data_IF_130414158506
#
_entry.id   IF_130414158506
#
_cell.length_a   1.000
_cell.length_b   1.000
_cell.length_c   1.000
_cell.angle_alpha   90.00
_cell.angle_beta   90.00
_cell.angle_gamma   90.00
#
_symmetry.space_group_name_H-M   'P 1'
#
loop_
_entity.id
_entity.type
_entity.pdbx_description
1 polymer ?
#
# COMPACT_ATOMS: atom_id res chain seq x y z
N UNK A 1 -48.66 -12.69 7.43
CA UNK A 1 -50.46 -13.82 6.97
C UNK A 1 -50.87 -14.27 8.58
N UNK A 2 -49.81 -14.89 9.49
CA UNK A 2 -49.78 -15.40 10.39
C UNK A 2 -50.56 -14.35 11.38
N UNK A 3 -50.57 -12.72 11.60
CA UNK A 3 -51.53 -12.25 12.32
C UNK A 3 -52.97 -12.21 11.54
N UNK A 4 -53.39 -12.29 10.47
CA UNK A 4 -54.61 -13.02 10.06
C UNK A 4 -55.28 -14.18 9.83
N UNK A 5 -54.54 -14.84 10.07
CA UNK A 5 -54.74 -16.19 10.67
C UNK A 5 -54.98 -16.64 12.04
N UNK A 6 -54.23 -16.06 13.07
CA UNK A 6 -54.65 -15.78 14.34
C UNK A 6 -56.29 -14.75 14.79
N UNK A 7 -56.07 -14.01 13.70
CA UNK A 7 -57.44 -13.02 14.28
C UNK A 7 -58.35 -13.59 13.19
N UNK A 8 -58.06 -14.15 12.39
CA UNK A 8 -59.80 -14.97 12.30
C UNK A 8 -60.69 -16.31 12.66
N UNK A 9 -59.40 -16.97 13.33
CA UNK A 9 -59.62 -18.13 14.82
C UNK A 9 -59.98 -17.53 16.10
N UNK A 10 -59.36 -15.97 16.11
CA UNK A 10 -60.23 -15.53 17.72
C UNK A 10 -61.42 -14.93 17.40
N UNK A 11 -61.98 -14.21 15.72
CA UNK A 11 -63.16 -14.00 15.40
C UNK A 11 -64.22 -14.99 15.27
N UNK A 12 -63.78 -16.61 15.11
CA UNK A 12 -64.70 -17.67 15.28
C UNK A 12 -65.04 -18.02 16.17
N UNK A 13 -64.02 -17.81 16.95
CA UNK A 13 -64.46 -18.10 18.61
C UNK A 13 -65.17 -17.53 19.12
N UNK A 14 -65.71 -16.22 19.01
CA UNK A 14 -66.27 -15.01 19.31
C UNK A 14 -68.23 -15.02 18.46
N UNK A 15 -68.00 -15.62 18.11
CA UNK A 15 -69.10 -16.38 17.01
C UNK A 15 -70.07 -17.21 17.58
N UNK A 16 -70.67 -17.49 18.55
CA UNK A 16 -71.00 -18.33 19.66
C UNK A 16 -72.37 -18.46 19.22
N UNK A 17 -73.50 -19.64 18.72
CA UNK A 17 -74.84 -20.08 18.47
C UNK A 17 -74.41 -20.62 16.82
N UNK A 18 -74.20 -21.62 16.59
CA UNK A 18 -74.45 -23.25 15.92
C UNK A 18 -73.29 -24.23 15.52
N UNK A 19 -73.55 -25.02 15.24
CA UNK A 19 -72.90 -26.56 15.29
C UNK A 19 -71.13 -26.08 15.91
N UNK A 20 -71.53 -27.01 17.50
CA UNK A 20 -70.12 -27.15 17.62
C UNK A 20 -69.11 -28.03 17.93
N UNK A 21 -69.31 -29.25 16.67
CA UNK A 21 -68.16 -30.35 16.67
C UNK A 21 -67.56 -29.87 15.14
N UNK A 22 -68.18 -29.02 14.55
CA UNK A 22 -67.42 -28.99 13.19
C UNK A 22 -66.21 -27.76 13.21
N UNK A 23 -66.81 -26.36 14.72
CA UNK A 23 -65.92 -25.65 14.59
C UNK A 23 -64.58 -26.20 15.29
N UNK A 24 -64.59 -27.24 16.25
CA UNK A 24 -63.74 -27.89 16.87
C UNK A 24 -62.77 -28.67 16.42
N UNK A 25 -63.26 -28.87 15.54
CA UNK A 25 -62.35 -30.33 14.26
C UNK A 25 -61.61 -29.08 13.70
N UNK A 26 -62.37 -27.93 13.26
CA UNK A 26 -61.10 -27.00 12.18
C UNK A 26 -60.01 -26.30 13.37
N UNK A 27 -60.45 -26.00 14.61
CA UNK A 27 -59.41 -25.74 15.24
C UNK A 27 -58.22 -26.18 15.52
N UNK A 28 -58.73 -27.80 15.68
CA UNK A 28 -57.51 -28.87 16.21
C UNK A 28 -57.01 -28.80 14.78
N UNK A 29 -57.47 -29.07 13.48
CA UNK A 29 -57.04 -29.12 12.40
C UNK A 29 -55.54 -28.12 12.25
N UNK A 30 -55.73 -26.88 12.49
CA UNK A 30 -55.24 -25.34 12.59
C UNK A 30 -54.12 -25.44 13.21
N UNK A 31 -54.38 -25.90 14.67
CA UNK A 31 -53.27 -26.12 15.67
C UNK A 31 -52.20 -27.16 15.38
N UNK A 32 -52.60 -27.95 14.46
CA UNK A 32 -51.52 -29.38 14.15
C UNK A 32 -51.04 -28.65 13.05
N UNK A 33 -51.21 -27.65 12.00
CA UNK A 33 -50.85 -27.09 10.85
C UNK A 33 -50.04 -26.63 11.23
N UNK A 34 -50.14 -25.64 12.16
CA UNK A 34 -49.15 -24.11 12.99
C UNK A 34 -47.90 -24.96 13.90
N UNK A 35 -48.52 -26.18 14.71
CA UNK A 35 -47.16 -27.14 15.18
C UNK A 35 -46.11 -27.30 13.95
N UNK A 36 -46.50 -27.88 12.89
CA UNK A 36 -46.03 -28.52 12.04
C UNK A 36 -44.60 -27.48 11.58
N UNK A 37 -45.92 -26.75 10.80
CA UNK A 37 -44.60 -25.31 10.03
C UNK A 37 -43.79 -24.88 11.49
N UNK A 38 -43.99 -25.12 12.91
CA UNK A 38 -43.05 -24.35 14.20
C UNK A 38 -41.97 -25.68 13.76
N UNK A 39 -42.40 -27.09 13.92
CA UNK A 39 -41.49 -28.00 13.86
C UNK A 39 -40.50 -28.10 12.94
N UNK A 40 -41.11 -27.43 11.69
CA UNK A 40 -40.45 -27.52 10.21
C UNK A 40 -39.25 -26.37 10.68
N UNK A 41 -39.91 -25.24 10.90
CA UNK A 41 -38.54 -24.07 11.24
C UNK A 41 -37.38 -24.12 12.24
N UNK A 42 -38.12 -24.68 13.28
CA UNK A 42 -37.31 -25.11 14.81
C UNK A 42 -35.97 -26.26 13.85
N UNK A 43 -36.51 -27.10 12.62
CA UNK A 43 -35.68 -27.81 12.59
C UNK A 43 -34.67 -27.40 11.29
N UNK A 44 -35.40 -26.28 10.40
CA UNK A 44 -34.40 -25.68 9.91
C UNK A 44 -33.48 -24.47 10.20
N UNK A 45 -33.30 -23.73 11.49
CA UNK A 45 -32.99 -23.08 12.02
C UNK A 45 -31.51 -23.96 12.45
N UNK A 46 -32.07 -25.49 13.06
CA UNK A 46 -30.80 -25.93 13.76
C UNK A 46 -29.95 -26.76 12.84
N UNK A 47 -30.45 -27.02 11.44
CA UNK A 47 -29.81 -27.18 10.16
C UNK A 47 -28.95 -25.93 10.11
N UNK A 48 -29.44 -24.67 9.72
CA UNK A 48 -28.31 -23.74 9.58
C UNK A 48 -27.58 -22.97 10.51
N UNK A 49 -28.04 -23.50 11.90
CA UNK A 49 -27.02 -23.47 12.83
C UNK A 49 -25.82 -24.29 12.62
N UNK A 50 -26.08 -25.39 12.70
CA UNK A 50 -25.04 -26.64 12.81
C UNK A 50 -24.47 -26.54 10.98
N UNK A 51 -24.56 -26.00 9.87
CA UNK A 51 -24.03 -25.53 8.71
C UNK A 51 -23.51 -24.13 8.75
N UNK A 52 -23.75 -23.49 9.76
CA UNK A 52 -22.65 -22.11 10.19
C UNK A 52 -21.74 -22.24 11.26
N UNK A 53 -21.74 -23.86 12.17
CA UNK A 53 -20.71 -23.85 13.17
C UNK A 53 -19.28 -24.68 12.09
N UNK A 54 -19.87 -25.68 11.06
CA UNK A 54 -19.42 -26.56 10.21
C UNK A 54 -18.43 -25.11 9.57
N UNK A 55 -19.07 -24.19 8.92
CA UNK A 55 -18.39 -23.04 8.33
C UNK A 55 -17.02 -22.10 8.94
N UNK A 56 -17.59 -22.11 10.36
CA UNK A 56 -16.39 -21.01 11.17
C UNK A 56 -15.77 -22.08 11.27
N UNK A 57 -15.57 -23.43 11.66
CA UNK A 57 -14.72 -24.03 12.01
C UNK A 57 -13.32 -24.66 10.53
N UNK A 58 -13.97 -24.22 9.23
CA UNK A 58 -13.73 -24.40 7.98
C UNK A 58 -12.36 -23.01 8.10
N UNK A 59 -12.73 -21.85 8.62
CA UNK A 59 -12.73 -20.64 7.91
C UNK A 59 -11.26 -20.63 9.73
N UNK A 60 -11.40 -21.22 10.44
CA UNK A 60 -10.59 -21.00 11.48
C UNK A 60 -9.59 -21.83 11.27
N UNK A 61 -9.82 -23.09 10.86
CA UNK A 61 -8.69 -24.01 10.32
C UNK A 61 -7.88 -23.05 8.92
N UNK A 62 -8.76 -22.68 8.28
CA UNK A 62 -7.74 -21.45 7.18
C UNK A 62 -7.22 -21.00 7.72
N UNK A 63 -7.45 -19.75 8.47
CA UNK A 63 -6.76 -18.75 9.13
C UNK A 63 -5.52 -18.93 10.23
N UNK A 64 -5.75 -20.34 10.53
CA UNK A 64 -4.52 -21.46 11.56
C UNK A 64 -3.61 -21.63 10.23
N UNK A 65 -3.91 -22.17 9.29
CA UNK A 65 -2.82 -22.31 7.91
C UNK A 65 -2.31 -21.14 7.58
N UNK A 66 -3.13 -20.42 7.15
CA UNK A 66 -2.15 -18.90 7.08
C UNK A 66 -1.53 -18.39 7.53
N UNK A 67 -1.94 -18.31 9.25
CA UNK A 67 -0.89 -17.65 9.83
C UNK A 67 0.62 -18.45 10.06
N UNK A 68 0.27 -19.56 10.36
CA UNK A 68 1.65 -20.81 10.19
C UNK A 68 2.37 -20.07 9.05
N UNK A 69 1.59 -19.86 7.75
CA UNK A 69 2.63 -19.85 6.15
C UNK A 69 2.92 -18.35 6.52
N UNK A 70 2.55 -17.30 7.28
CA UNK A 70 3.02 -16.32 7.38
C UNK A 70 4.22 -16.03 8.37
N UNK A 71 4.14 -17.07 9.74
CA UNK A 71 5.36 -17.33 10.51
C UNK A 71 6.72 -17.58 9.63
N UNK A 72 6.19 -18.74 8.66
CA UNK A 72 7.42 -19.65 8.07
C UNK A 72 7.92 -18.38 7.05
N UNK A 73 6.97 -17.33 6.46
CA UNK A 73 7.73 -16.52 5.86
C UNK A 73 8.68 -15.47 6.52
N UNK A 74 8.12 -14.87 7.53
CA UNK A 74 8.61 -14.03 8.49
C UNK A 74 10.32 -14.60 9.57
N UNK A 75 10.51 -16.03 9.95
CA UNK A 75 11.45 -16.47 9.79
C UNK A 75 12.24 -16.46 8.64
N UNK A 76 11.79 -16.96 7.35
CA UNK A 76 13.11 -16.97 6.26
C UNK A 76 13.29 -15.60 5.84
N UNK A 77 12.57 -14.84 5.87
CA UNK A 77 13.10 -13.21 5.54
C UNK A 77 14.47 -12.61 5.98
N UNK A 78 14.91 -12.68 7.49
CA UNK A 78 16.43 -12.94 7.98
C UNK A 78 17.18 -13.64 7.27
N UNK A 79 16.98 -15.04 7.05
CA UNK A 79 17.99 -15.87 5.90
C UNK A 79 18.11 -15.87 4.42
N UNK A 80 17.27 -15.25 4.17
CA UNK A 80 16.97 -14.96 2.95
C UNK A 80 18.08 -13.60 2.72
N UNK A 81 18.24 -12.40 3.31
CA UNK A 81 19.23 -11.55 3.50
C UNK A 81 20.59 -11.48 3.24
N UNK A 82 21.24 -12.85 4.71
CA UNK A 82 22.24 -13.87 4.39
C UNK A 82 22.69 -14.52 3.30
N UNK A 83 22.12 -14.93 2.42
CA UNK A 83 21.95 -15.64 1.44
C UNK A 83 23.04 -15.08 0.40
N UNK A 84 24.06 -16.11 -0.48
CA UNK A 84 25.00 -15.26 -1.25
C UNK A 84 24.42 -15.03 -2.40
N UNK A 85 24.67 -14.45 -3.57
CA UNK A 85 24.09 -13.71 -4.58
C UNK A 85 23.62 -15.25 -5.49
N UNK A 86 24.69 -15.80 -5.74
CA UNK A 86 24.63 -17.21 -6.52
C UNK A 86 23.19 -18.08 -5.75
N UNK A 87 23.04 -18.52 -4.79
CA UNK A 87 21.83 -19.07 -4.27
C UNK A 87 20.37 -18.56 -4.56
N UNK A 88 20.73 -17.03 -4.08
CA UNK A 88 19.36 -16.10 -4.31
C UNK A 88 19.05 -15.53 -5.94
N UNK A 89 20.07 -16.32 -6.99
CA UNK A 89 19.62 -16.34 -8.09
C UNK A 89 18.91 -17.75 -8.05
N UNK A 90 19.52 -19.03 -7.86
CA UNK A 90 18.81 -20.11 -7.95
C UNK A 90 17.13 -20.31 -7.31
N UNK A 91 17.24 -19.35 -6.23
CA UNK A 91 15.63 -19.40 -5.50
C UNK A 91 15.35 -18.83 -6.31
N UNK A 92 15.66 -17.83 -6.50
CA UNK A 92 14.21 -17.08 -7.66
C UNK A 92 14.15 -17.42 -9.08
N UNK A 93 14.88 -18.65 -9.63
CA UNK A 93 14.90 -19.24 -10.96
C UNK A 93 13.90 -20.54 -10.60
N UNK A 94 13.81 -21.26 -9.01
CA UNK A 94 12.94 -21.88 -8.77
C UNK A 94 11.57 -21.35 -8.70
N UNK A 95 11.08 -20.16 -8.29
CA UNK A 95 10.38 -19.29 -7.65
C UNK A 95 9.86 -18.73 -9.35
N UNK A 96 10.45 -19.13 -10.60
CA UNK A 96 9.86 -18.15 -11.51
C UNK A 96 9.57 -17.04 -11.48
N UNK A 97 10.61 -16.28 -11.09
CA UNK A 97 10.13 -14.89 -10.24
C UNK A 97 10.23 -13.86 -12.04
N UNK A 98 9.18 -13.47 -12.43
CA UNK A 98 9.38 -12.65 -13.66
C UNK A 98 9.47 -11.15 -13.21
N UNK A 99 10.54 -10.55 -13.43
CA UNK A 99 10.18 -9.17 -13.13
C UNK A 99 10.07 -8.32 -14.41
N UNK A 100 9.20 -7.57 -14.50
CA UNK A 100 8.94 -6.35 -15.81
C UNK A 100 9.27 -5.33 -15.49
N UNK A 101 10.02 -4.43 -15.54
CA UNK A 101 10.01 -2.89 -15.54
C UNK A 101 8.94 -2.31 -16.36
N UNK A 102 7.90 -1.88 -15.80
CA UNK A 102 6.59 -1.03 -16.60
C UNK A 102 6.81 0.30 -16.76
N UNK A 103 7.96 1.43 -15.98
CA UNK A 103 7.64 2.84 -15.98
C UNK A 103 9.20 2.54 -16.62
N UNK A 104 9.62 3.52 -17.34
CA UNK A 104 10.66 4.60 -17.84
C UNK A 104 11.23 5.49 -16.28
N UNK A 105 12.36 4.98 -15.99
CA UNK A 105 12.82 5.43 -14.69
C UNK A 105 13.31 6.63 -14.80
N UNK A 106 12.49 8.07 -14.78
CA UNK A 106 12.93 9.17 -15.08
C UNK A 106 14.37 9.59 -13.86
N UNK A 107 15.27 9.15 -14.50
CA UNK A 107 16.81 9.25 -14.19
C UNK A 107 17.72 8.71 -14.00
N UNK A 108 18.92 9.07 -14.57
CA UNK A 108 20.36 8.14 -15.14
C UNK A 108 20.56 7.49 -13.77
N UNK A 109 20.62 6.59 -13.26
CA UNK A 109 21.91 6.11 -12.27
C UNK A 109 22.72 6.99 -11.82
N UNK A 110 22.73 8.11 -10.47
CA UNK A 110 23.82 9.05 -10.52
C UNK A 110 24.71 8.43 -9.53
N UNK A 111 25.87 8.92 -10.18
CA UNK A 111 26.94 7.66 -9.44
C UNK A 111 27.43 8.94 -8.24
N UNK A 112 26.48 8.73 -7.16
CA UNK A 112 26.75 9.56 -5.46
C UNK A 112 26.08 10.87 -5.42
N UNK A 113 25.15 11.20 -4.02
CA UNK A 113 24.60 12.02 -3.77
C UNK A 113 25.68 13.21 -3.77
N UNK A 114 25.27 14.36 -4.21
CA UNK A 114 25.53 16.04 -4.69
C UNK A 114 26.01 16.53 -2.98
N UNK A 115 27.30 16.88 -2.93
CA UNK A 115 27.42 17.66 -1.56
C UNK A 115 26.30 18.30 -1.01
N UNK A 116 25.17 18.88 -1.70
CA UNK A 116 24.28 19.97 -1.08
C UNK A 116 23.14 18.83 -0.78
N UNK A 117 23.02 17.71 -1.62
CA UNK A 117 21.65 16.90 -1.02
C UNK A 117 22.52 16.34 0.60
N UNK A 118 23.92 15.42 -0.01
CA UNK A 118 24.80 15.20 1.73
C UNK A 118 24.11 16.28 2.64
N UNK A 119 24.45 17.40 2.65
CA UNK A 119 24.24 18.38 3.26
C UNK A 119 22.80 18.29 3.99
N UNK A 120 21.37 18.36 3.14
CA UNK A 120 20.37 18.32 4.03
C UNK A 120 19.75 16.52 4.56
N UNK A 121 20.32 15.68 4.19
CA UNK A 121 20.45 14.32 4.40
C UNK A 121 21.30 14.43 6.12
N UNK A 122 22.06 15.10 6.01
CA UNK A 122 23.11 14.92 7.20
C UNK A 122 22.57 15.45 8.14
N UNK A 123 21.57 16.57 7.86
CA UNK A 123 21.39 18.09 9.06
C UNK A 123 19.68 17.70 9.08
N UNK A 124 19.14 16.44 8.17
CA UNK A 124 17.70 15.78 8.58
C UNK A 124 16.64 17.02 8.28
N UNK A 125 17.08 18.33 7.15
CA UNK A 125 15.93 18.97 6.78
C UNK A 125 15.66 19.14 5.92
N UNK A 126 14.31 19.75 5.58
CA UNK A 126 13.78 19.81 4.41
C UNK A 126 13.95 20.65 3.32
N UNK A 127 14.35 20.64 1.89
CA UNK A 127 14.74 21.46 1.09
C UNK A 127 13.98 22.63 0.60
N UNK A 128 13.99 23.88 0.95
CA UNK A 128 13.49 25.12 1.13
C UNK A 128 12.81 25.16 -0.74
N UNK A 129 11.71 25.97 -0.39
CA UNK A 129 10.63 26.33 -1.62
C UNK A 129 11.58 27.29 -2.80
N UNK A 130 10.97 28.15 -3.48
CA UNK A 130 11.79 28.71 -4.35
C UNK A 130 11.64 30.09 -3.79
N UNK A 131 12.78 30.36 -3.53
CA UNK A 131 12.91 31.54 -2.74
C UNK A 131 12.07 32.76 -3.14
N UNK A 132 11.37 33.57 -2.51
CA UNK A 132 10.42 35.16 -2.40
C UNK A 132 11.73 35.86 -2.29
N UNK A 133 11.64 37.10 -2.68
CA UNK A 133 12.46 37.98 -2.45
C UNK A 133 12.69 38.66 -1.05
N UNK A 134 11.96 38.58 -0.33
CA UNK A 134 11.89 38.96 1.03
C UNK A 134 12.68 37.54 1.79
N UNK A 135 12.81 36.31 1.31
CA UNK A 135 13.64 35.70 2.03
C UNK A 135 14.93 35.13 1.43
N UNK A 136 15.12 36.23 0.41
CA UNK A 136 16.45 36.44 -0.28
C UNK A 136 17.34 37.72 0.31
N UNK A 137 16.15 38.75 0.41
CA UNK A 137 16.53 39.64 1.55
C UNK A 137 18.00 39.51 2.78
N UNK A 138 16.82 38.20 3.40
CA UNK A 138 17.65 37.77 4.86
C UNK A 138 18.56 37.34 4.66
N UNK A 139 18.78 36.60 3.73
CA UNK A 139 20.21 35.58 3.42
C UNK A 139 21.47 36.70 2.72
N UNK A 140 20.89 37.81 1.91
CA UNK A 140 21.80 38.35 0.92
C UNK A 140 23.24 39.04 1.39
N UNK A 141 22.74 39.42 2.74
CA UNK A 141 23.99 40.11 3.55
C UNK A 141 25.22 38.87 3.48
N UNK A 142 24.74 37.66 3.64
CA UNK A 142 25.98 36.43 4.11
C UNK A 142 26.99 36.19 3.03
N UNK A 143 26.42 36.73 1.94
CA UNK A 143 26.85 36.43 0.49
C UNK A 143 27.47 37.42 -0.01
N UNK A 144 29.33 37.10 -0.47
CA UNK A 144 30.10 38.24 -0.83
C UNK A 144 29.49 38.91 -1.79
N UNK A 145 30.06 40.20 -1.45
CA UNK A 145 29.22 41.03 -2.87
C UNK A 145 30.29 40.95 -3.91
N UNK A 146 29.68 41.09 -5.13
CA UNK A 146 30.18 40.36 -6.32
C UNK A 146 31.22 41.80 -6.87
N UNK A 147 32.16 40.88 -7.04
CA UNK A 147 33.15 42.40 -7.67
C UNK A 147 32.89 42.58 -9.29
N UNK A 148 33.15 44.33 -9.48
CA UNK A 148 32.68 44.48 -10.34
C UNK A 148 33.13 44.60 -12.06
N UNK A 149 33.46 43.35 -11.99
CA UNK A 149 33.30 42.16 -13.77
C UNK A 149 32.15 41.36 -13.96
N UNK A 150 32.26 41.93 -15.10
CA UNK A 150 30.72 41.66 -15.86
C UNK A 150 30.06 40.44 -16.39
N UNK A 151 31.09 39.34 -16.00
CA UNK A 151 30.66 37.84 -16.16
C UNK A 151 30.50 36.85 -14.72
N UNK A 152 30.63 37.58 -13.64
CA UNK A 152 30.45 36.71 -12.53
C UNK A 152 29.11 36.31 -12.24
N UNK A 153 28.90 35.10 -12.01
CA UNK A 153 27.59 34.34 -11.38
C UNK A 153 26.82 35.26 -10.36
N UNK A 154 25.73 35.85 -10.20
CA UNK A 154 25.41 36.49 -8.97
C UNK A 154 24.97 35.50 -8.53
N UNK A 155 25.26 36.11 -6.98
CA UNK A 155 25.17 34.72 -5.15
C UNK A 155 23.52 34.46 -6.21
N UNK A 156 22.48 34.86 -5.95
CA UNK A 156 21.28 34.41 -5.72
C UNK A 156 21.56 32.98 -6.77
N UNK A 157 21.50 33.41 -7.96
CA UNK A 157 21.54 32.52 -8.81
C UNK A 157 22.49 31.09 -8.50
N UNK A 158 23.43 31.18 -8.25
CA UNK A 158 24.31 30.02 -7.72
C UNK A 158 23.11 29.62 -6.92
N UNK A 159 23.25 30.23 -5.94
CA UNK A 159 22.19 29.80 -4.49
C UNK A 159 20.58 29.01 -5.20
N UNK A 160 19.79 29.84 -5.26
CA UNK A 160 18.99 29.39 -6.18
C UNK A 160 19.34 27.51 -7.00
N UNK A 161 20.11 28.09 -8.21
CA UNK A 161 20.27 26.52 -9.00
C UNK A 161 20.78 25.52 -8.14
N UNK A 162 21.75 25.73 -6.82
CA UNK A 162 21.73 24.79 -6.20
C UNK A 162 20.91 24.07 -4.80
N UNK A 163 19.75 25.09 -4.63
CA UNK A 163 18.51 24.72 -3.83
C UNK A 163 17.58 23.85 -4.74
N UNK A 164 17.50 24.15 -6.24
CA UNK A 164 16.92 24.04 -6.97
C UNK A 164 17.25 22.24 -7.43
N UNK A 165 18.78 22.21 -7.66
CA UNK A 165 18.91 20.94 -7.59
C UNK A 165 18.71 20.00 -6.67
N UNK A 166 19.17 19.91 -5.11
CA UNK A 166 18.40 19.31 -4.42
C UNK A 166 17.57 18.88 -3.95
N UNK A 167 16.38 19.48 -4.55
CA UNK A 167 15.10 19.75 -4.41
C UNK A 167 14.59 18.45 -5.22
N UNK A 168 15.02 18.17 -6.71
CA UNK A 168 14.91 17.64 -7.64
C UNK A 168 15.44 16.44 -8.00
N UNK A 169 17.02 16.49 -7.63
CA UNK A 169 17.83 15.65 -7.60
C UNK A 169 18.34 15.42 -9.61
N UNK A 170 18.51 16.84 -9.69
CA UNK A 170 19.10 16.67 -11.09
C UNK A 170 20.76 16.95 -11.73
N UNK A 171 21.14 16.80 -12.83
CA UNK A 171 22.57 16.76 -12.94
C UNK A 171 22.24 18.46 -13.32
N UNK A 172 23.73 19.31 -13.12
CA UNK A 172 24.06 20.23 -13.18
C UNK A 172 23.93 20.80 -14.54
N UNK A 173 23.75 20.21 -15.32
CA UNK A 173 23.74 20.60 -16.88
C UNK A 173 21.92 20.02 -17.05
N UNK A 174 21.05 19.33 -16.10
CA UNK A 174 20.07 19.22 -16.92
C UNK A 174 18.85 20.23 -15.65
N UNK A 175 19.49 21.60 -15.23
CA UNK A 175 18.84 22.46 -14.73
C UNK A 175 18.20 23.26 -16.02
N UNK A 176 17.22 23.39 -16.29
CA UNK A 176 15.99 24.26 -16.73
C UNK A 176 16.47 25.65 -16.78
N UNK A 177 16.30 26.36 -18.06
CA UNK A 177 17.44 27.92 -18.38
C UNK A 177 16.65 29.25 -17.49
N UNK A 178 15.44 28.74 -16.90
CA UNK A 178 14.62 29.39 -16.11
C UNK A 178 15.61 30.04 -14.77
N UNK A 179 15.94 28.47 -14.50
CA UNK A 179 16.93 28.70 -12.87
C UNK A 179 18.21 29.20 -13.58
N UNK A 180 19.11 28.78 -14.39
CA UNK A 180 20.38 28.74 -14.55
C UNK A 180 20.34 30.38 -14.75
N UNK A 181 19.11 31.19 -15.66
CA UNK A 181 19.48 32.34 -16.37
C UNK A 181 20.41 32.54 -17.65
N UNK A 182 20.93 31.64 -18.02
CA UNK A 182 21.68 31.43 -19.59
C UNK A 182 23.15 31.08 -19.18
N UNK A 183 23.69 30.97 -17.53
CA UNK A 183 24.89 30.91 -16.89
C UNK A 183 24.75 29.25 -17.10
N UNK A 184 26.21 29.24 -17.40
CA UNK A 184 26.86 27.87 -17.51
C UNK A 184 26.28 26.41 -16.38
N UNK A 185 26.41 25.57 -16.74
CA UNK A 185 25.93 24.64 -15.40
C UNK A 185 27.48 24.78 -14.36
N UNK A 186 28.21 24.63 -15.41
CA UNK A 186 29.85 24.48 -14.63
C UNK A 186 29.94 25.66 -13.98
N UNK A 187 29.82 26.64 -14.32
CA UNK A 187 29.94 28.28 -13.39
C UNK A 187 29.66 28.48 -12.55
N UNK A 188 28.17 27.75 -12.68
CA UNK A 188 26.81 27.90 -11.26
C UNK A 188 27.57 27.10 -10.00
N UNK A 189 27.95 25.75 -10.54
CA UNK A 189 28.18 24.23 -9.61
C UNK A 189 30.02 25.15 -8.89
N UNK A 190 30.42 25.84 -9.59
CA UNK A 190 31.73 26.44 -8.73
C UNK A 190 31.69 27.17 -8.06
N UNK A 191 30.59 28.10 -8.50
CA UNK A 191 30.27 29.28 -7.22
C UNK A 191 29.38 28.93 -6.40
N UNK A 192 28.53 28.00 -6.41
CA UNK A 192 27.74 27.15 -5.23
C UNK A 192 28.65 26.22 -4.22
N UNK A 193 29.53 25.33 -4.74
CA UNK A 193 30.68 25.17 -4.28
C UNK A 193 31.43 25.76 -3.51
N UNK A 194 31.85 26.97 -3.87
CA UNK A 194 32.36 27.67 -3.34
C UNK A 194 31.56 28.43 -2.03
N UNK A 195 31.07 28.72 -2.19
CA UNK A 195 29.89 29.27 -1.00
C UNK A 195 29.60 27.83 0.08
N UNK A 196 29.38 26.92 -0.47
CA UNK A 196 29.49 25.77 0.69
C UNK A 196 30.87 25.34 1.15
N UNK A 197 31.76 25.43 0.54
CA UNK A 197 33.05 25.13 1.37
C UNK A 197 33.53 26.35 2.60
N UNK A 198 33.36 27.81 1.88
CA UNK A 198 33.07 28.55 3.19
C UNK A 198 32.62 28.66 4.00
N UNK A 199 31.35 27.87 3.90
CA UNK A 199 30.23 27.32 5.07
C UNK A 199 28.81 28.75 5.00
N UNK A 200 29.36 29.45 3.85
CA UNK A 200 28.09 30.71 3.98
C UNK A 200 27.17 30.11 3.43
N UNK A 201 27.08 29.17 2.32
CA UNK A 201 26.16 28.16 2.00
C UNK A 201 25.25 28.02 2.76
N UNK A 202 25.88 26.69 3.96
CA UNK A 202 24.85 26.48 5.32
C UNK A 202 24.37 27.38 5.63
N UNK A 203 25.22 28.40 6.27
CA UNK A 203 24.34 29.63 7.10
C UNK A 203 23.22 30.30 6.48
N UNK A 204 23.75 30.49 5.20
CA UNK A 204 21.98 30.83 4.33
C UNK A 204 20.78 30.17 4.45
N UNK A 205 21.06 28.75 4.21
CA UNK A 205 19.99 27.62 4.14
C UNK A 205 19.53 28.16 5.76
N UNK A 206 20.04 27.77 6.85
CA UNK A 206 19.68 28.17 8.06
C UNK A 206 18.95 29.20 9.01
N UNK A 207 19.60 29.97 8.07
CA UNK A 207 18.88 31.37 7.92
C UNK A 207 17.83 31.88 7.44
N UNK A 208 17.10 31.23 6.39
CA UNK A 208 15.93 30.79 6.16
C UNK A 208 14.98 30.09 7.06
N UNK A 209 15.56 29.47 8.04
CA UNK A 209 14.56 29.38 9.10
C UNK A 209 13.97 27.31 8.80
N UNK A 210 12.72 27.06 9.50
CA UNK A 210 11.51 26.44 9.39
C UNK A 210 10.95 26.75 8.30
N UNK A 211 11.30 26.16 6.57
CA UNK A 211 10.08 26.45 5.28
C UNK A 211 9.63 25.46 5.35
N UNK A 212 8.16 25.59 4.74
CA UNK A 212 7.24 24.25 4.30
C UNK A 212 8.50 24.42 2.88
N UNK A 213 9.24 23.05 3.24
CA UNK A 213 10.05 22.96 1.78
C UNK A 213 9.97 21.25 1.34
N UNK A 214 10.48 20.66 0.35
CA UNK A 214 10.34 19.13 0.31
C UNK A 214 11.33 18.52 0.59
N UNK A 215 11.35 16.85 1.01
CA UNK A 215 12.36 16.09 0.97
C UNK A 215 13.50 16.04 0.15
N UNK A 216 14.99 15.91 0.26
CA UNK A 216 15.76 15.36 -0.51
C UNK A 216 15.29 14.22 -1.59
N UNK A 217 15.48 14.44 -2.58
CA UNK A 217 15.16 12.57 -3.62
C UNK A 217 16.01 11.89 -3.35
N UNK A 218 15.93 10.62 -3.47
CA UNK A 218 16.28 9.55 -2.88
C UNK A 218 17.28 9.47 -3.96
N UNK A 219 18.69 8.67 -3.75
CA UNK A 219 19.54 8.75 -5.11
C UNK A 219 19.02 7.57 -5.64
N UNK A 220 18.52 6.20 -5.16
CA UNK A 220 17.93 5.89 -6.55
C UNK A 220 16.14 5.94 -6.32
N UNK A 221 15.78 6.14 -7.61
CA UNK A 221 14.04 5.48 -7.87
C UNK A 221 14.58 4.54 -8.09
N UNK A 222 13.42 3.73 -7.99
CA UNK A 222 13.16 1.94 -8.76
C UNK A 222 12.64 2.21 -9.10
N UNK A 223 12.55 1.98 -10.80
CA UNK A 223 11.37 2.10 -11.50
C UNK A 223 10.10 1.17 -10.43
N UNK A 224 8.84 1.47 -11.24
CA UNK A 224 7.55 0.66 -11.22
C UNK A 224 7.99 -1.36 -11.66
N UNK A 225 7.68 -1.98 -10.57
CA UNK A 225 8.20 -3.04 -11.43
C UNK A 225 7.02 -3.78 -11.43
N UNK A 226 7.19 -4.92 -12.13
CA UNK A 226 5.73 -5.73 -11.88
C UNK A 226 6.23 -7.36 -11.74
N UNK A 227 5.80 -7.57 -10.58
CA UNK A 227 6.92 -9.12 -10.24
C UNK A 227 5.59 -9.66 -10.38
N UNK A 228 5.63 -10.67 -11.33
CA UNK A 228 5.32 -12.27 -10.95
C UNK A 228 6.11 -13.32 -10.88
N UNK A 229 5.32 -14.51 -9.94
CA UNK A 229 5.90 -15.55 -9.73
C UNK A 229 5.34 -16.85 -9.78
N UNK A 230 5.75 -17.91 -10.36
CA UNK A 230 5.11 -19.25 -9.84
C UNK A 230 5.79 -20.03 -9.14
N UNK A 231 5.18 -20.68 -8.00
CA UNK A 231 5.72 -22.02 -7.10
C UNK A 231 4.99 -22.65 -7.61
N UNK A 232 5.57 -24.30 -7.04
CA UNK A 232 5.24 -25.51 -7.26
C UNK A 232 4.81 -26.15 -5.88
N UNK A 233 3.29 -25.78 -5.27
CA UNK A 233 2.87 -26.06 -4.08
C UNK A 233 3.48 -27.90 -3.79
N UNK A 234 4.33 -28.43 -4.45
CA UNK A 234 4.90 -29.63 -4.52
C UNK A 234 5.93 -29.43 -3.29
N UNK A 235 6.76 -28.24 -3.75
CA UNK A 235 7.78 -28.23 -3.16
C UNK A 235 7.61 -27.40 -1.54
N UNK A 236 6.81 -26.95 -1.42
CA UNK A 236 6.12 -26.63 -0.04
C UNK A 236 6.13 -27.83 1.22
N UNK A 237 6.00 -28.68 0.77
CA UNK A 237 5.78 -30.18 1.78
C UNK A 237 6.20 -30.11 2.84
N UNK A 238 5.39 -29.72 4.20
CA UNK A 238 6.30 -30.65 5.19
C UNK A 238 7.91 -31.52 5.39
N UNK A 239 8.86 -31.69 6.04
CA UNK A 239 9.33 -32.57 6.08
C UNK A 239 8.68 -34.14 6.61
N UNK A 240 8.24 -34.46 5.29
CA UNK A 240 8.03 -35.87 5.68
C UNK A 240 8.60 -36.75 6.51
N UNK A 241 8.39 -36.87 8.54
CA UNK A 241 9.13 -37.55 8.67
C UNK A 241 8.27 -39.38 8.05
N UNK A 242 9.32 -40.27 8.38
CA UNK A 242 8.91 -41.34 7.40
C UNK A 242 7.99 -42.22 8.42
N UNK A 243 6.80 -42.04 7.04
CA UNK A 243 6.34 -43.65 7.26
C UNK A 243 6.28 -43.98 5.91
N UNK A 244 6.43 -45.01 5.83
CA UNK A 244 6.29 -46.12 4.43
C UNK A 244 5.01 -46.75 4.74
N UNK A 245 4.31 -46.41 4.13
CA UNK A 245 3.13 -47.21 3.19
C UNK A 245 3.16 -46.96 1.96
N UNK A 246 3.56 -48.16 1.46
CA UNK A 246 2.95 -48.28 -0.05
C UNK A 246 1.84 -48.10 -0.51
N UNK A 247 1.46 -47.83 -1.46
CA UNK A 247 0.17 -47.79 -2.36
C UNK A 247 -0.89 -46.21 -2.16
N UNK A 248 -0.56 -45.85 -2.93
CA UNK A 248 -1.82 -45.02 -3.68
C UNK A 248 -1.34 -44.15 -4.77
N UNK A 249 -1.96 -44.58 -5.77
CA UNK A 249 -1.51 -43.73 -7.18
C UNK A 249 -2.21 -41.94 -6.90
N UNK A 250 -1.72 -41.56 -8.01
CA UNK A 250 -1.97 -40.18 -7.83
C UNK A 250 -3.02 -39.42 -8.60
N UNK A 251 -3.78 -38.54 -9.25
CA UNK A 251 -3.73 -37.65 -9.69
C UNK A 251 -3.13 -36.61 -10.85
N UNK A 252 -2.42 -36.36 -11.77
CA UNK A 252 -1.86 -35.67 -12.33
C UNK A 252 -2.88 -35.03 -12.94
N UNK A 253 -2.59 -33.31 -12.43
CA UNK A 253 -3.13 -31.83 -12.67
C UNK A 253 -3.76 -31.13 -11.72
N UNK A 254 -3.00 -30.47 -10.85
CA UNK A 254 -2.84 -29.87 -10.13
C UNK A 254 -2.64 -28.36 -10.76
N UNK A 255 -4.04 -27.28 -10.90
CA UNK A 255 -3.37 -26.09 -11.73
C UNK A 255 -2.23 -25.17 -10.84
N UNK A 256 -1.16 -24.81 -11.28
CA UNK A 256 -0.16 -23.89 -10.46
C UNK A 256 -1.08 -22.53 -10.24
N UNK A 257 -0.63 -22.68 -9.11
CA UNK A 257 -1.45 -21.21 -8.64
C UNK A 257 -0.39 -20.03 -8.89
N UNK A 258 -1.19 -19.37 -10.15
CA UNK A 258 -0.32 -18.09 -10.15
C UNK A 258 -0.58 -17.12 -9.62
N UNK A 259 0.13 -16.24 -8.60
CA UNK A 259 -0.16 -15.29 -7.91
C UNK A 259 0.50 -14.35 -8.17
N UNK A 260 -0.22 -13.05 -8.91
CA UNK A 260 -0.39 -11.87 -9.00
C UNK A 260 -0.36 -10.85 -8.19
N UNK A 261 1.04 -10.23 -7.99
CA UNK A 261 1.26 -8.93 -7.05
C UNK A 261 1.57 -7.83 -7.50
N UNK A 262 0.99 -6.67 -7.62
CA UNK A 262 1.89 -5.29 -7.97
C UNK A 262 1.88 -4.48 -6.90
N UNK A 263 2.87 -4.23 -6.89
CA UNK A 263 3.63 -3.50 -6.12
C UNK A 263 4.28 -2.42 -6.78
N UNK A 264 3.27 -0.69 -6.45
CA UNK A 264 2.93 0.30 -6.68
C UNK A 264 5.00 0.92 -6.18
N UNK A 265 5.61 1.35 -6.97
CA UNK A 265 6.93 2.05 -6.02
C UNK A 265 6.24 3.29 -5.29
N UNK A 266 7.32 3.94 -4.50
CA UNK A 266 7.33 5.15 -3.87
C UNK A 266 7.22 6.32 -5.13
N UNK A 267 8.43 5.77 -5.46
CA UNK A 267 8.67 6.84 -6.69
C UNK A 267 8.25 7.53 -7.94
N UNK A 268 6.26 7.09 -7.77
CA UNK A 268 5.43 7.07 -9.00
C UNK A 268 4.06 7.97 -7.85
N UNK A 269 4.26 7.85 -6.92
CA UNK A 269 3.61 8.93 -6.12
C UNK A 269 3.99 10.64 -6.57
N UNK A 270 3.02 10.54 -7.62
CA UNK A 270 2.81 12.47 -7.45
C UNK A 270 1.99 12.87 -6.46
N UNK A 271 2.35 13.72 -5.32
CA UNK A 271 1.73 13.79 -4.10
C UNK A 271 0.12 14.23 -4.29
N UNK A 272 -0.42 12.59 -4.41
CA UNK A 272 -1.97 13.14 -4.04
C UNK A 272 -2.22 13.90 -2.68
N UNK A 273 -2.60 14.74 -3.10
CA UNK A 273 -3.26 15.80 -1.58
C UNK A 273 -4.36 15.24 -1.47
N UNK A 274 -4.21 15.36 0.11
CA UNK A 274 -5.64 14.68 0.70
C UNK A 274 -7.02 14.68 0.05
N UNK A 275 -7.52 14.08 -0.42
CA UNK A 275 -8.81 13.79 -0.46
C UNK A 275 -9.78 12.76 -1.38
N UNK A 276 -9.94 11.71 -0.37
CA UNK A 276 -11.11 10.82 -0.36
C UNK A 276 -11.11 9.39 0.00
N UNK A 277 -10.73 9.50 1.13
CA UNK A 277 -11.55 8.06 2.08
C UNK A 277 -12.94 8.33 2.07
N UNK A 278 -13.57 7.84 1.50
CA UNK A 278 -15.35 7.65 2.02
C UNK A 278 -14.88 6.23 1.81
N UNK A 279 -16.09 6.11 3.41
CA UNK A 279 -16.18 5.18 3.55
C UNK A 279 -17.40 3.86 3.49
N UNK A 280 -16.70 2.89 2.16
CA UNK A 280 -17.53 1.82 1.96
C UNK A 280 -18.72 1.42 3.32
N UNK A 281 -19.73 2.07 3.82
CA UNK A 281 -20.79 1.04 4.42
C UNK A 281 -22.05 1.22 3.97
N UNK A 282 -22.78 0.33 2.94
CA UNK A 282 -23.99 -0.13 2.51
C UNK A 282 -24.43 -0.15 4.14
N UNK A 283 -26.19 0.74 4.25
CA UNK A 283 -26.74 0.36 5.07
C UNK A 283 -27.67 -0.69 4.88
N UNK A 284 -28.09 -1.16 6.02
CA UNK A 284 -28.86 -2.20 5.50
C UNK A 284 -30.58 -1.85 4.87
N UNK A 285 -31.28 -2.36 4.26
CA UNK A 285 -32.81 -2.47 3.68
C UNK A 285 -33.42 -2.43 5.23
N UNK A 286 -34.41 -1.04 5.58
CA UNK A 286 -35.54 -1.29 6.48
C UNK A 286 -36.51 -2.03 5.87
N UNK A 287 -36.71 -3.67 5.97
CA UNK A 287 -38.33 -3.63 5.82
C UNK A 287 -39.52 -2.75 6.13
N UNK A 288 -40.24 -2.76 5.08
CA UNK A 288 -41.79 -2.28 5.08
C UNK A 288 -42.63 -3.63 4.86
#
# INVERSE_FOLDING_TARGET
>A
MRKKKLVALAAAMAADESDDDETEEEIRATIEEVRQELKDKEQKLRKMRDDTLDWLLEAEQQEARANEILDLALQARPKLDVLPAEKKRDLLELLDVQVVVTSDVPGALRGGSCAFEEWFHREGRLVPPQLTEDQWAQVEALFPRPKKQTRVVPPRVAFEASLYKARHGLMWKDLPDEITLGHRPQSLYQKALGYLKTGVWERAVLALGECAGSPVPPLYGLPDLHITGTFDPRLSGPPRGGVTSEDAAGPEGAPALASNCSWPTRASSTATTGRSCAPCSAAPPTAD
#
